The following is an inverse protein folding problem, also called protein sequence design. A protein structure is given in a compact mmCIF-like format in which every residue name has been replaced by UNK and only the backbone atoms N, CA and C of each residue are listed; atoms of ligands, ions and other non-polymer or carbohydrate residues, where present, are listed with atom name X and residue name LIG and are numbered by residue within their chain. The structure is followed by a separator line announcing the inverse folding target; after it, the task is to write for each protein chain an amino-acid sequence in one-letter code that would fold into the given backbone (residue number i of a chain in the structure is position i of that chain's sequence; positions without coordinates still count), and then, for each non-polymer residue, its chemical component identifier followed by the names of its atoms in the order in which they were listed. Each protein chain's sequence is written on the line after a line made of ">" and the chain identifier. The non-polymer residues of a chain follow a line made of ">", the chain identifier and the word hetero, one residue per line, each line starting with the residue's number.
data_IF_557873860187
#
_entry.id   IF_557873860187
#
_cell.length_a   1.000
_cell.length_b   1.000
_cell.length_c   1.000
_cell.angle_alpha   90.00
_cell.angle_beta   90.00
_cell.angle_gamma   90.00
#
_symmetry.space_group_name_H-M   'P 1'
#
loop_
_entity.id
_entity.type
_entity.pdbx_description
1 polymer ?
#
# COMPACT_ATOMS: atom_id res chain seq x y z
N UNK A 1 -49.43 -20.00 11.17
CA UNK A 1 -50.47 -20.15 11.76
C UNK A 1 -50.93 -21.34 11.99
N UNK A 2 -51.86 -22.02 13.30
CA UNK A 2 -52.57 -23.43 13.17
C UNK A 2 -53.55 -23.40 12.64
N UNK A 3 -54.06 -24.49 11.97
CA UNK A 3 -55.31 -24.90 11.00
C UNK A 3 -56.39 -24.40 11.74
N UNK A 4 -56.52 -24.82 13.15
CA UNK A 4 -57.48 -23.65 14.38
C UNK A 4 -57.48 -22.50 14.22
N UNK A 5 -56.90 -21.86 13.85
CA UNK A 5 -56.74 -20.14 14.07
C UNK A 5 -56.74 -19.82 12.66
N UNK A 6 -56.71 -20.52 11.89
CA UNK A 6 -57.15 -20.09 10.39
C UNK A 6 -58.66 -20.16 9.66
N UNK A 7 -59.23 -20.94 10.83
CA UNK A 7 -60.83 -21.65 11.25
C UNK A 7 -61.39 -20.64 12.03
N UNK A 8 -60.91 -20.39 12.95
CA UNK A 8 -61.44 -19.44 13.78
C UNK A 8 -61.82 -17.90 12.79
N UNK A 9 -60.47 -17.24 11.95
CA UNK A 9 -60.21 -16.31 11.53
C UNK A 9 -61.03 -15.98 10.37
N UNK A 10 -61.45 -17.46 9.50
CA UNK A 10 -62.59 -17.35 8.59
C UNK A 10 -63.77 -17.40 8.96
N UNK A 11 -64.01 -17.49 10.39
CA UNK A 11 -65.61 -17.71 10.93
C UNK A 11 -65.67 -16.09 11.22
N UNK A 12 -64.74 -15.69 11.98
CA UNK A 12 -64.72 -13.97 12.00
C UNK A 12 -64.93 -13.55 10.36
N UNK A 13 -64.30 -13.40 9.69
CA UNK A 13 -64.06 -12.54 8.87
C UNK A 13 -65.46 -12.82 7.63
N UNK A 14 -66.00 -14.12 7.76
CA UNK A 14 -66.92 -14.03 6.77
C UNK A 14 -68.30 -13.58 7.14
N UNK A 15 -68.67 -13.43 8.99
CA UNK A 15 -69.50 -12.68 9.68
C UNK A 15 -69.58 -11.23 9.30
N UNK A 16 -67.93 -10.63 9.06
CA UNK A 16 -68.02 -9.58 8.49
C UNK A 16 -67.59 -9.09 7.12
N UNK A 17 -67.99 -10.35 6.14
CA UNK A 17 -68.37 -9.82 4.39
C UNK A 17 -69.15 -9.01 4.66
N UNK A 18 -68.55 -8.18 3.47
CA UNK A 18 -70.10 -7.15 3.08
C UNK A 18 -70.00 -6.18 4.03
N UNK A 19 -70.38 -6.06 5.30
CA UNK A 19 -70.28 -5.18 6.53
C UNK A 19 -68.75 -3.47 6.42
N UNK A 20 -67.89 -5.06 6.67
CA UNK A 20 -66.94 -3.28 6.37
C UNK A 20 -65.74 -3.61 5.10
N UNK A 21 -64.95 -2.94 5.15
CA UNK A 21 -63.81 -2.86 3.95
C UNK A 21 -62.95 -3.94 4.59
N UNK A 22 -62.27 -4.82 4.35
CA UNK A 22 -60.87 -5.56 5.09
C UNK A 22 -59.50 -5.37 4.07
N UNK A 23 -58.36 -4.72 4.29
CA UNK A 23 -57.42 -4.78 3.58
C UNK A 23 -56.27 -5.87 4.51
N UNK A 24 -56.15 -7.20 3.72
CA UNK A 24 -55.31 -7.88 3.80
C UNK A 24 -53.78 -7.21 3.26
N UNK A 25 -52.81 -6.97 3.37
CA UNK A 25 -51.27 -6.68 3.05
C UNK A 25 -50.83 -7.70 3.22
N UNK A 26 -50.08 -8.31 2.00
CA UNK A 26 -49.05 -10.06 1.83
C UNK A 26 -49.00 -9.67 0.71
N UNK A 27 -48.28 -11.38 0.65
CA UNK A 27 -48.23 -11.71 -0.34
C UNK A 27 -48.85 -13.21 -0.38
N UNK A 28 -49.02 -13.39 -1.77
CA UNK A 28 -50.86 -13.85 -1.92
C UNK A 28 -50.39 -15.52 -2.06
N UNK A 29 -48.91 -15.50 -2.58
CA UNK A 29 -48.40 -16.77 -2.95
C UNK A 29 -48.36 -17.84 -1.92
N UNK A 30 -47.60 -16.73 -0.94
CA UNK A 30 -47.43 -17.36 0.77
C UNK A 30 -48.78 -18.03 0.90
N UNK A 31 -50.14 -17.48 1.09
CA UNK A 31 -51.79 -17.95 1.32
C UNK A 31 -52.37 -19.13 0.52
N UNK A 32 -51.53 -19.72 -0.76
CA UNK A 32 -52.29 -20.12 -1.49
C UNK A 32 -51.13 -22.06 -1.14
N UNK A 33 -49.73 -22.14 -0.42
CA UNK A 33 -49.17 -22.99 -0.31
C UNK A 33 -49.68 -23.94 0.66
N UNK A 34 -51.01 -23.96 1.11
CA UNK A 34 -51.56 -25.05 1.64
C UNK A 34 -53.05 -25.20 0.29
N UNK A 35 -53.72 -26.37 0.57
CA UNK A 35 -54.73 -27.13 -0.29
C UNK A 35 -55.59 -26.61 0.37
N UNK A 36 -55.87 -26.63 1.53
CA UNK A 36 -57.51 -25.99 2.65
C UNK A 36 -56.91 -24.74 3.49
N UNK A 37 -56.32 -23.90 2.36
CA UNK A 37 -56.09 -22.66 3.15
C UNK A 37 -58.14 -21.52 3.36
N UNK A 38 -58.34 -21.28 4.70
CA UNK A 38 -59.07 -21.24 5.11
C UNK A 38 -59.60 -19.43 3.91
N UNK A 39 -58.07 -18.43 4.34
CA UNK A 39 -58.11 -17.33 3.89
C UNK A 39 -57.76 -16.84 2.66
N UNK A 40 -57.54 -17.63 1.57
CA UNK A 40 -57.78 -17.72 0.31
C UNK A 40 -59.38 -17.46 -0.03
N UNK A 41 -60.26 -18.17 0.62
CA UNK A 41 -61.83 -18.29 0.56
C UNK A 41 -61.90 -16.69 0.87
N UNK A 42 -61.77 -15.60 1.75
CA UNK A 42 -62.35 -14.97 2.01
C UNK A 42 -61.52 -13.14 1.46
N UNK A 43 -61.10 -13.41 0.33
CA UNK A 43 -60.81 -12.89 -0.58
C UNK A 43 -61.07 -12.64 -1.64
N UNK A 44 -62.36 -11.48 -1.87
CA UNK A 44 -62.75 -11.08 -2.79
C UNK A 44 -62.65 -10.47 -3.89
N UNK A 45 -61.64 -9.59 -3.93
CA UNK A 45 -60.68 -8.92 -4.76
C UNK A 45 -59.00 -9.28 -4.75
N UNK A 46 -58.27 -9.38 -5.69
CA UNK A 46 -57.07 -9.55 -5.65
C UNK A 46 -56.48 -7.67 -6.16
N UNK A 47 -55.76 -7.03 -5.25
CA UNK A 47 -55.16 -6.03 -6.12
C UNK A 47 -53.56 -6.14 -5.74
N UNK A 48 -52.72 -6.45 -7.21
CA UNK A 48 -51.22 -6.29 -7.38
C UNK A 48 -50.86 -4.94 -6.62
N UNK A 49 -49.63 -4.90 -6.72
CA UNK A 49 -48.78 -3.59 -6.58
C UNK A 49 -48.45 -3.27 -8.09
N UNK A 50 -48.47 -2.02 -7.97
CA UNK A 50 -48.67 -0.77 -9.56
C UNK A 50 -46.92 -1.65 -10.35
N UNK A 51 -47.06 -1.98 -11.13
CA UNK A 51 -45.66 -2.15 -12.22
C UNK A 51 -44.33 -1.63 -11.41
N UNK A 52 -44.61 -0.31 -11.39
CA UNK A 52 -43.91 1.01 -11.25
C UNK A 52 -43.08 0.98 -9.66
N UNK A 53 -43.57 0.15 -8.97
CA UNK A 53 -43.52 -0.35 -7.42
C UNK A 53 -43.02 -1.80 -7.27
N UNK A 54 -42.98 -2.38 -8.16
CA UNK A 54 -41.75 -3.67 -8.50
C UNK A 54 -40.41 -3.77 -8.57
N UNK A 55 -39.85 -4.41 -7.48
CA UNK A 55 -38.08 -4.48 -7.09
C UNK A 55 -36.96 -4.10 -8.15
N UNK A 56 -37.36 -4.38 -9.92
CA UNK A 56 -36.55 -4.01 -10.84
C UNK A 56 -36.65 -2.96 -10.94
N UNK A 57 -38.05 -2.22 -11.06
CA UNK A 57 -37.82 -0.80 -11.06
C UNK A 57 -37.20 0.34 -10.38
N UNK A 58 -37.89 0.25 -8.93
CA UNK A 58 -37.61 1.08 -7.87
C UNK A 58 -36.40 1.11 -7.45
N UNK A 59 -35.10 0.06 -7.60
CA UNK A 59 -33.78 -0.13 -7.65
C UNK A 59 -33.48 0.57 -8.95
N UNK A 60 -33.62 0.51 -10.06
CA UNK A 60 -33.04 0.75 -11.21
C UNK A 60 -33.02 2.38 -11.09
N UNK A 61 -34.11 3.22 -10.83
CA UNK A 61 -34.53 4.27 -11.15
C UNK A 61 -33.12 5.22 -9.86
N UNK A 62 -33.19 4.46 -8.54
CA UNK A 62 -32.58 4.71 -7.42
C UNK A 62 -30.95 4.92 -7.89
N UNK A 63 -30.59 3.83 -8.50
CA UNK A 63 -29.22 3.94 -8.34
C UNK A 63 -28.81 4.19 -10.32
N UNK A 64 -29.72 5.01 -10.96
CA UNK A 64 -29.15 5.90 -11.77
C UNK A 64 -29.32 7.58 -10.84
N UNK A 65 -30.39 8.04 -10.33
CA UNK A 65 -29.77 8.93 -9.74
C UNK A 65 -28.82 9.14 -8.97
N UNK A 66 -28.64 7.84 -8.14
CA UNK A 66 -27.22 7.41 -7.41
C UNK A 66 -25.75 8.26 -7.73
N UNK A 67 -26.02 7.28 -8.92
CA UNK A 67 -24.85 7.34 -9.84
C UNK A 67 -24.38 8.55 -10.10
N UNK A 68 -25.34 9.38 -10.58
CA UNK A 68 -24.92 10.98 -10.93
C UNK A 68 -24.50 11.42 -9.60
N UNK A 69 -25.47 11.52 -8.72
CA UNK A 69 -24.80 12.16 -7.40
C UNK A 69 -23.67 11.88 -6.82
N UNK A 70 -22.90 10.47 -6.74
CA UNK A 70 -21.47 10.13 -6.76
C UNK A 70 -20.81 10.40 -7.95
N UNK A 71 -21.36 10.44 -9.19
CA UNK A 71 -20.56 10.58 -10.32
C UNK A 71 -20.05 9.74 -10.63
N UNK A 72 -20.03 8.47 -10.27
CA UNK A 72 -19.35 7.19 -10.08
C UNK A 72 -20.04 6.23 -11.06
N UNK A 73 -19.79 5.34 -12.20
CA UNK A 73 -20.80 4.30 -12.36
C UNK A 73 -20.92 3.22 -11.76
N UNK A 74 -22.05 2.85 -11.33
CA UNK A 74 -21.89 1.37 -10.45
C UNK A 74 -21.85 0.39 -11.75
N UNK A 75 -21.67 -1.22 -11.28
CA UNK A 75 -21.89 -2.33 -11.83
C UNK A 75 -23.07 -2.72 -12.58
N UNK A 76 -23.21 -3.26 -13.91
CA UNK A 76 -24.93 -3.92 -13.79
C UNK A 76 -24.61 -5.13 -12.26
N UNK A 77 -23.82 -5.80 -12.11
CA UNK A 77 -23.60 -7.16 -10.66
C UNK A 77 -24.35 -6.35 -9.19
N UNK A 78 -23.94 -4.93 -9.14
CA UNK A 78 -24.52 -4.15 -8.02
C UNK A 78 -25.88 -3.90 -8.04
N UNK A 79 -26.56 -3.61 -9.11
CA UNK A 79 -28.50 -3.26 -9.09
C UNK A 79 -29.18 -4.41 -9.39
N UNK A 80 -28.79 -5.61 -9.88
CA UNK A 80 -29.03 -6.67 -10.69
C UNK A 80 -29.66 -7.34 -8.72
N UNK A 81 -28.67 -7.12 -8.21
CA UNK A 81 -29.01 -8.30 -7.15
C UNK A 81 -29.55 -7.85 -6.09
N UNK A 82 -29.94 -6.83 -5.97
CA UNK A 82 -31.26 -6.04 -5.54
C UNK A 82 -32.51 -6.38 -6.01
N UNK A 83 -32.85 -6.29 -7.36
CA UNK A 83 -33.70 -6.59 -8.26
C UNK A 83 -33.80 -8.53 -8.08
N UNK A 84 -33.26 -9.33 -8.26
CA UNK A 84 -33.31 -10.50 -7.64
C UNK A 84 -33.47 -10.79 -5.93
N UNK A 85 -33.46 -10.47 -5.14
CA UNK A 85 -33.79 -10.78 -4.29
C UNK A 85 -34.83 -10.08 -4.29
N UNK A 86 -36.11 -9.58 -4.93
CA UNK A 86 -36.87 -9.06 -4.61
C UNK A 86 -37.12 -7.88 -3.26
N UNK A 87 -35.68 -6.68 -3.41
CA UNK A 87 -36.23 -5.96 -2.23
C UNK A 87 -36.71 -4.65 -2.45
N UNK A 88 -37.49 -4.38 -1.50
CA UNK A 88 -38.88 -3.92 -1.52
C UNK A 88 -38.32 -2.47 -0.63
N UNK A 89 -39.66 -1.31 -1.32
CA UNK A 89 -39.54 0.22 -1.14
C UNK A 89 -38.69 0.28 0.72
N UNK A 90 -39.37 -0.25 1.51
CA UNK A 90 -39.11 -0.30 2.56
C UNK A 90 -37.21 -0.35 3.19
N UNK A 91 -36.56 -1.55 2.22
CA UNK A 91 -35.67 -1.91 1.94
C UNK A 91 -34.75 -0.49 1.31
N UNK A 92 -35.23 -0.28 0.47
CA UNK A 92 -34.74 1.07 -0.40
C UNK A 92 -34.63 2.30 0.52
N UNK A 93 -35.73 2.67 1.30
CA UNK A 93 -35.59 4.02 1.92
C UNK A 93 -34.43 3.35 3.08
N UNK A 94 -34.40 2.17 3.59
CA UNK A 94 -33.50 2.03 4.63
C UNK A 94 -31.75 2.17 4.31
N UNK A 95 -31.67 1.42 3.49
CA UNK A 95 -30.42 1.44 2.29
C UNK A 95 -29.99 3.07 2.15
N UNK A 96 -30.73 3.55 1.68
CA UNK A 96 -31.18 5.10 1.42
C UNK A 96 -30.64 5.80 2.45
N UNK A 97 -30.91 5.46 3.94
CA UNK A 97 -30.45 6.39 4.93
C UNK A 97 -29.63 5.83 5.67
N UNK A 98 -28.98 4.89 5.10
CA UNK A 98 -27.15 4.45 5.71
C UNK A 98 -26.16 5.18 4.44
N UNK A 99 -27.06 4.93 3.17
CA UNK A 99 -25.99 5.93 2.44
C UNK A 99 -25.43 7.27 2.49
N UNK A 100 -27.00 7.68 3.35
CA UNK A 100 -26.37 9.28 3.26
C UNK A 100 -26.31 9.75 4.75
N UNK A 101 -26.47 8.96 5.45
CA UNK A 101 -25.53 8.76 6.94
C UNK A 101 -23.89 8.57 6.15
N UNK A 102 -23.66 7.65 5.81
CA UNK A 102 -22.01 7.29 5.80
C UNK A 102 -21.38 7.69 4.91
N UNK A 103 -21.96 8.18 3.18
CA UNK A 103 -21.08 9.38 2.30
C UNK A 103 -21.39 10.81 2.76
N UNK A 104 -22.68 11.21 3.55
CA UNK A 104 -22.49 12.66 3.64
C UNK A 104 -22.61 13.09 5.05
N UNK A 105 -23.00 12.23 6.03
CA UNK A 105 -22.93 12.61 7.42
C UNK A 105 -21.26 12.69 7.82
N UNK A 106 -20.84 11.66 7.74
CA UNK A 106 -19.53 10.74 8.56
C UNK A 106 -18.76 11.30 7.31
N UNK A 107 -18.77 12.16 5.79
CA UNK A 107 -18.09 12.51 4.93
C UNK A 107 -17.06 11.14 4.32
N UNK A 108 -17.83 10.30 3.95
CA UNK A 108 -16.94 9.35 3.54
C UNK A 108 -16.70 9.60 1.66
N UNK A 109 -17.83 10.28 1.20
CA UNK A 109 -17.67 10.54 0.01
C UNK A 109 -15.89 11.09 -0.75
N UNK A 110 -15.93 10.83 -1.61
CA UNK A 110 -14.43 10.89 -1.89
C UNK A 110 -13.12 10.66 -1.39
N UNK A 111 -13.55 9.84 -0.11
CA UNK A 111 -12.56 9.00 0.47
C UNK A 111 -12.57 7.78 0.72
N UNK A 112 -13.58 7.05 0.16
CA UNK A 112 -13.90 5.52 -0.20
C UNK A 112 -14.15 5.27 -1.78
N UNK A 113 -13.94 4.19 -2.23
CA UNK A 113 -14.41 3.81 -3.23
C UNK A 113 -15.98 3.01 -3.20
N UNK A 114 -16.89 4.60 -3.95
CA UNK A 114 -18.63 4.34 -3.81
C UNK A 114 -18.84 2.88 -3.90
N UNK A 115 -19.12 1.92 -4.87
CA UNK A 115 -19.31 0.88 -5.15
C UNK A 115 -19.25 -0.03 -3.77
N UNK A 116 -17.87 -0.04 -3.49
CA UNK A 116 -17.26 -0.86 -2.69
C UNK A 116 -18.40 -0.46 -1.30
N UNK A 117 -18.40 1.08 -1.26
CA UNK A 117 -18.78 1.19 0.45
C UNK A 117 -20.32 0.87 0.20
N UNK A 118 -21.06 0.98 -0.84
CA UNK A 118 -22.39 0.44 -1.64
C UNK A 118 -22.46 -1.01 -0.90
N UNK A 119 -21.58 -2.02 -1.33
CA UNK A 119 -21.35 -3.32 -1.23
C UNK A 119 -21.36 -3.48 0.41
N UNK A 120 -20.93 -2.48 1.54
CA UNK A 120 -20.60 -2.85 2.42
C UNK A 120 -21.83 -2.43 3.56
N UNK A 121 -22.58 -1.53 3.13
CA UNK A 121 -23.75 -0.96 3.75
C UNK A 121 -24.80 -2.00 3.38
N UNK A 122 -24.51 -3.00 2.37
CA UNK A 122 -25.60 -4.05 1.42
C UNK A 122 -25.35 -4.96 2.32
N UNK A 123 -24.47 -5.74 2.78
CA UNK A 123 -23.79 -6.62 3.16
C UNK A 123 -24.41 -6.10 5.19
N UNK A 124 -24.14 -5.42 5.56
CA UNK A 124 -24.66 -4.38 6.92
C UNK A 124 -26.37 -5.07 7.24
N UNK A 125 -26.93 -4.47 6.01
CA UNK A 125 -28.58 -4.50 5.91
C UNK A 125 -28.85 -6.11 5.56
N UNK A 126 -28.21 -6.54 4.75
CA UNK A 126 -29.23 -7.98 4.50
C UNK A 126 -28.21 -9.36 4.70
N UNK A 127 -27.15 -9.12 5.23
CA UNK A 127 -25.95 -10.08 5.20
C UNK A 127 -25.28 -10.08 6.72
N UNK A 128 -25.98 -9.74 7.95
CA UNK A 128 -24.96 -9.33 9.07
C UNK A 128 -24.05 -10.00 9.32
N UNK A 129 -23.92 -11.64 8.96
CA UNK A 129 -23.17 -12.69 9.40
C UNK A 129 -22.02 -12.04 8.37
N UNK A 130 -21.63 -11.85 7.15
CA UNK A 130 -21.12 -11.49 6.37
C UNK A 130 -20.11 -10.16 6.78
N UNK A 131 -21.12 -9.16 7.54
CA UNK A 131 -20.41 -7.80 8.10
C UNK A 131 -19.77 -8.22 9.08
N UNK A 132 -19.95 -9.08 10.11
CA UNK A 132 -19.69 -9.34 10.98
C UNK A 132 -18.08 -10.10 10.74
N UNK A 133 -17.84 -10.86 9.72
CA UNK A 133 -16.66 -11.15 9.63
C UNK A 133 -15.94 -10.19 8.91
N UNK A 134 -15.96 -9.22 8.00
CA UNK A 134 -15.46 -8.31 7.97
C UNK A 134 -15.00 -7.34 9.33
N UNK A 135 -15.71 -7.29 10.11
CA UNK A 135 -15.16 -6.22 10.98
C UNK A 135 -14.09 -7.37 11.83
N UNK A 136 -13.97 -8.52 11.63
CA UNK A 136 -12.97 -9.33 12.41
C UNK A 136 -12.06 -9.44 11.51
N UNK A 137 -11.87 -8.88 10.75
CA UNK A 137 -11.33 -9.73 9.51
C UNK A 137 -10.73 -10.96 8.99
N UNK A 138 -11.92 -11.68 8.73
CA UNK A 138 -12.10 -13.24 8.67
C UNK A 138 -12.52 -13.05 7.50
N UNK A 139 -11.46 -13.95 6.52
CA UNK A 139 -11.84 -14.34 5.01
C UNK A 139 -12.93 -14.57 4.94
N UNK A 140 -14.07 -14.39 3.83
CA UNK A 140 -15.12 -14.67 2.94
C UNK A 140 -14.45 -15.70 2.13
N UNK A 141 -14.99 -17.58 2.46
CA UNK A 141 -15.09 -18.23 1.54
C UNK A 141 -16.16 -18.48 0.60
N UNK A 142 -16.00 -18.30 -0.68
CA UNK A 142 -16.77 -18.96 -1.51
C UNK A 142 -16.78 -20.26 -2.06
N UNK A 143 -17.81 -20.99 -1.22
CA UNK A 143 -17.69 -22.63 -1.64
C UNK A 143 -18.07 -22.99 -2.77
N UNK A 144 -17.57 -23.90 -3.11
CA UNK A 144 -17.63 -24.51 -4.89
C UNK A 144 -19.43 -24.56 -5.20
N UNK A 145 -20.59 -25.18 -4.03
CA UNK A 145 -21.37 -25.16 -4.32
C UNK A 145 -22.17 -23.53 -4.46
N UNK A 146 -21.32 -22.77 -4.13
CA UNK A 146 -21.98 -20.86 -4.19
C UNK A 146 -21.52 -20.59 -4.95
N UNK A 147 -20.80 -20.93 -6.14
CA UNK A 147 -20.19 -20.38 -7.27
C UNK A 147 -21.58 -20.13 -8.36
N UNK A 148 -21.78 -19.09 -8.61
CA UNK A 148 -22.36 -18.61 -9.49
C UNK A 148 -22.23 -19.03 -10.49
N UNK A 149 -23.11 -20.05 -11.35
CA UNK A 149 -22.70 -20.53 -12.85
C UNK A 149 -22.39 -19.25 -14.05
N UNK A 150 -21.77 -19.42 -14.66
CA UNK A 150 -21.74 -18.46 -15.72
C UNK A 150 -23.34 -17.97 -16.47
N UNK A 151 -24.19 -19.11 -16.52
CA UNK A 151 -25.42 -18.53 -16.60
C UNK A 151 -26.23 -17.62 -15.58
N UNK A 152 -25.97 -17.99 -14.57
CA UNK A 152 -26.85 -17.34 -13.60
C UNK A 152 -25.90 -16.10 -13.29
N UNK A 153 -24.53 -15.61 -13.75
CA UNK A 153 -24.16 -14.32 -13.72
C UNK A 153 -24.88 -13.27 -14.51
N UNK A 154 -25.17 -13.66 -15.34
CA UNK A 154 -25.90 -13.00 -16.53
C UNK A 154 -27.15 -12.81 -16.39
N UNK A 155 -27.90 -13.57 -15.31
CA UNK A 155 -29.64 -13.14 -15.17
C UNK A 155 -29.59 -12.78 -13.61
N UNK A 156 -28.60 -13.05 -12.82
CA UNK A 156 -29.23 -12.32 -11.50
C UNK A 156 -27.71 -11.85 -10.43
N UNK A 157 -26.44 -11.33 -11.50
CA UNK A 157 -25.41 -11.30 -10.33
C UNK A 157 -24.77 -12.13 -9.95
N UNK A 158 -23.18 -11.97 -9.89
CA UNK A 158 -22.42 -12.28 -8.90
C UNK A 158 -23.05 -12.54 -7.33
N UNK A 159 -22.78 -14.05 -6.45
CA UNK A 159 -22.41 -14.23 -5.09
C UNK A 159 -22.05 -12.68 -4.85
N UNK A 160 -22.96 -12.59 -3.07
CA UNK A 160 -22.95 -11.57 -2.39
C UNK A 160 -21.33 -12.00 -1.55
N UNK A 161 -20.99 -13.34 -1.44
CA UNK A 161 -19.96 -13.65 -0.88
C UNK A 161 -18.92 -13.59 -2.20
N UNK A 162 -19.33 -13.73 -2.81
CA UNK A 162 -18.03 -13.70 -4.55
C UNK A 162 -17.62 -12.33 -4.33
N UNK A 163 -18.93 -11.17 -4.08
CA UNK A 163 -18.10 -9.84 -4.20
C UNK A 163 -17.46 -9.76 -3.09
N UNK A 164 -17.77 -9.68 -1.96
CA UNK A 164 -17.07 -9.48 -0.81
C UNK A 164 -15.58 -10.19 -0.70
N UNK A 165 -15.68 -11.41 -0.90
CA UNK A 165 -13.99 -12.00 -1.24
C UNK A 165 -13.49 -11.37 -2.30
N UNK A 166 -13.64 -10.61 -3.58
CA UNK A 166 -13.42 -9.83 -4.03
C UNK A 166 -12.81 -8.67 -3.66
N UNK A 167 -13.73 -8.07 -3.21
CA UNK A 167 -13.67 -6.96 -2.34
C UNK A 167 -11.99 -6.62 -1.37
N UNK A 168 -11.93 -8.22 -0.38
CA UNK A 168 -10.87 -8.24 0.29
C UNK A 168 -9.50 -8.37 -0.30
N UNK A 169 -9.55 -9.08 -1.61
CA UNK A 169 -8.63 -9.30 -2.26
C UNK A 169 -8.20 -8.26 -2.98
N UNK A 170 -9.16 -7.45 -3.86
CA UNK A 170 -8.97 -6.83 -5.24
C UNK A 170 -8.04 -5.76 -4.77
N UNK A 171 -6.62 -5.56 -5.21
CA UNK A 171 -5.61 -4.72 -5.06
C UNK A 171 -5.43 -4.01 -6.69
N UNK A 172 -6.72 -3.11 -7.05
CA UNK A 172 -6.54 -1.72 -7.77
C UNK A 172 -5.94 -0.76 -7.39
N UNK A 173 -4.70 -0.57 -8.14
CA UNK A 173 -3.79 0.81 -8.23
C UNK A 173 -4.69 2.20 -8.23
N UNK A 174 -5.69 2.59 -7.41
CA UNK A 174 -6.96 3.56 -7.54
C UNK A 174 -6.99 4.08 -6.38
N UNK A 175 -7.14 5.66 -6.17
CA UNK A 175 -7.47 6.51 -5.41
C UNK A 175 -8.73 6.82 -5.30
N UNK A 176 -9.75 6.72 -4.17
CA UNK A 176 -9.60 6.33 -3.04
C UNK A 176 -8.66 4.94 -2.75
N UNK A 177 -7.96 4.75 -1.25
CA UNK A 177 -7.81 3.20 -1.36
C UNK A 177 -8.97 2.32 -1.24
N UNK A 178 -8.75 1.45 -1.72
CA UNK A 178 -9.74 0.12 -1.74
C UNK A 178 -9.77 -0.84 -0.38
N UNK A 179 -10.70 -1.17 0.03
CA UNK A 179 -11.26 -1.86 0.98
C UNK A 179 -10.16 -2.78 1.62
N UNK A 180 -9.40 -3.22 0.74
CA UNK A 180 -8.12 -4.42 1.31
C UNK A 180 -6.96 -3.39 1.78
N UNK A 181 -6.61 -2.17 1.16
CA UNK A 181 -5.70 -1.24 1.20
C UNK A 181 -6.53 -0.66 2.91
N UNK A 182 -7.51 -0.07 3.20
CA UNK A 182 -7.83 0.59 3.96
C UNK A 182 -9.63 0.23 4.33
N UNK A 183 -9.29 -0.51 5.16
CA UNK A 183 -10.43 -1.11 5.87
C UNK A 183 -11.21 -0.37 6.75
N UNK A 184 -10.65 0.05 7.28
CA UNK A 184 -11.55 1.14 8.76
C UNK A 184 -12.20 2.41 7.90
N UNK A 185 -11.78 2.71 6.82
CA UNK A 185 -12.04 3.70 6.14
C UNK A 185 -14.16 3.19 5.71
N UNK A 186 -13.71 2.09 5.35
CA UNK A 186 -15.38 1.55 4.97
C UNK A 186 -16.31 1.06 6.34
N UNK A 187 -15.53 0.94 7.30
CA UNK A 187 -16.96 0.39 8.41
C UNK A 187 -17.89 1.42 8.81
N UNK A 188 -18.87 0.63 8.85
CA UNK A 188 -20.33 1.50 9.34
C UNK A 188 -20.01 2.15 10.24
N UNK A 189 -20.37 3.39 10.74
CA UNK A 189 -20.22 4.32 11.66
C UNK A 189 -19.08 5.00 12.07
N UNK A 190 -17.95 4.71 11.34
CA UNK A 190 -16.71 5.09 11.63
C UNK A 190 -16.27 6.52 10.46
N UNK A 191 -15.27 7.49 10.85
CA UNK A 191 -15.09 8.23 9.86
C UNK A 191 -13.69 7.96 9.36
N UNK A 192 -13.64 8.23 7.92
CA UNK A 192 -12.40 7.90 7.42
C UNK A 192 -10.98 8.89 7.92
N UNK A 193 -9.70 8.28 7.94
CA UNK A 193 -8.97 9.20 8.41
C UNK A 193 -7.95 9.74 7.21
N UNK A 194 -8.00 9.23 5.97
CA UNK A 194 -7.72 9.55 4.93
C UNK A 194 -7.99 10.86 4.03
N UNK A 195 -7.49 11.39 3.25
CA UNK A 195 -7.54 12.84 2.88
C UNK A 195 -8.31 12.60 1.27
N UNK A 196 -8.90 13.14 0.83
CA UNK A 196 -9.73 13.50 -0.66
C UNK A 196 -8.46 13.95 -1.74
N UNK A 197 -8.83 13.13 -2.80
CA UNK A 197 -8.06 13.21 -4.09
C UNK A 197 -7.70 15.31 -4.08
N UNK A 198 -8.67 15.76 -3.95
CA UNK A 198 -8.24 17.48 -3.74
C UNK A 198 -8.13 17.87 -2.77
N UNK A 199 -7.50 17.40 -1.76
CA UNK A 199 -6.99 17.88 -0.48
C UNK A 199 -5.65 17.63 -1.40
N UNK A 200 -5.38 16.28 -1.66
CA UNK A 200 -4.22 15.78 -2.20
C UNK A 200 -3.38 16.57 -2.95
N UNK A 201 -3.95 16.94 -4.77
CA UNK A 201 -4.09 18.33 -5.07
C UNK A 201 -3.42 19.42 -5.13
N UNK A 202 -4.15 19.95 -4.09
CA UNK A 202 -4.18 21.22 -2.92
C UNK A 202 -2.64 21.43 -2.65
N UNK A 203 -2.38 19.99 -2.00
CA UNK A 203 -1.45 19.94 -1.16
C UNK A 203 0.17 19.92 -2.22
N UNK A 204 0.07 19.58 -3.59
CA UNK A 204 1.23 19.25 -4.42
C UNK A 204 1.05 20.89 -4.96
N UNK A 205 -0.13 21.56 -4.90
CA UNK A 205 0.31 22.84 -5.40
C UNK A 205 0.66 23.96 -4.37
N UNK A 206 0.64 23.67 -3.28
CA UNK A 206 1.13 24.52 -1.82
C UNK A 206 2.39 24.21 -1.91
N UNK A 207 3.43 24.96 -2.01
CA UNK A 207 5.15 25.03 -1.22
C UNK A 207 4.74 24.78 0.53
N UNK A 208 5.05 23.83 0.61
CA UNK A 208 4.61 23.61 2.24
C UNK A 208 5.52 22.29 2.48
N UNK A 209 5.95 22.25 3.80
CA UNK A 209 6.85 21.38 4.74
C UNK A 209 6.28 20.08 4.86
N UNK A 210 4.60 20.47 4.80
CA UNK A 210 3.57 18.96 4.66
C UNK A 210 3.79 18.08 4.42
N UNK A 211 4.27 18.71 2.43
CA UNK A 211 4.27 17.86 1.57
C UNK A 211 5.91 17.11 1.59
N UNK A 212 6.81 17.89 1.94
CA UNK A 212 7.92 17.14 2.76
C UNK A 212 7.84 15.82 3.71
N UNK A 213 6.99 16.50 4.47
CA UNK A 213 6.17 15.24 5.67
C UNK A 213 5.75 14.18 5.14
N UNK A 214 4.70 14.28 4.56
CA UNK A 214 3.67 12.81 3.49
C UNK A 214 5.21 12.44 2.39
N UNK A 215 5.89 12.14 1.88
CA UNK A 215 6.42 11.86 1.20
C UNK A 215 8.00 11.30 1.96
N UNK A 216 8.08 11.77 3.37
CA UNK A 216 9.51 11.08 3.98
C UNK A 216 8.35 9.68 4.72
N UNK A 217 6.88 9.81 5.08
CA UNK A 217 6.30 8.74 5.96
C UNK A 217 5.57 8.01 5.10
N UNK A 218 5.52 8.00 3.58
CA UNK A 218 4.48 7.62 2.58
C UNK A 218 5.51 6.09 2.01
N UNK A 219 5.01 5.22 2.71
CA UNK A 219 5.32 3.71 2.85
C UNK A 219 3.91 3.01 1.96
N UNK A 220 4.34 2.23 0.95
CA UNK A 220 2.99 1.26 0.49
C UNK A 220 1.58 0.98 1.02
N UNK A 221 1.52 1.14 2.45
CA UNK A 221 0.06 1.60 3.16
C UNK A 221 -0.58 2.40 3.04
N UNK A 222 0.64 3.64 2.71
CA UNK A 222 0.10 4.82 3.77
C UNK A 222 -0.32 5.35 2.07
N UNK A 223 -1.86 6.42 2.80
CA UNK A 223 -2.65 6.86 1.74
C UNK A 223 -1.98 7.77 0.70
N UNK A 224 -1.19 8.93 1.19
CA UNK A 224 -0.43 9.45 -0.02
C UNK A 224 0.57 8.78 -0.99
N UNK A 225 1.43 7.67 -0.76
CA UNK A 225 1.46 6.49 -1.72
C UNK A 225 0.61 6.11 -2.56
N UNK A 226 -0.40 5.99 -2.01
CA UNK A 226 -1.83 5.07 -2.91
C UNK A 226 -1.97 5.88 -3.74
N UNK A 227 -2.24 7.45 -3.19
CA UNK A 227 -2.23 8.37 -4.61
C UNK A 227 -1.76 8.21 -5.27
N UNK A 228 -0.36 8.49 -5.17
CA UNK A 228 0.51 8.91 -5.55
C UNK A 228 0.74 7.98 -6.80
N UNK A 229 0.67 6.33 -6.53
CA UNK A 229 0.63 5.27 -7.28
C UNK A 229 -0.32 4.91 -8.33
N UNK A 230 -1.57 5.84 -8.14
CA UNK A 230 -2.28 5.64 -9.39
C UNK A 230 -2.70 6.75 -10.11
N UNK A 231 -2.26 7.88 -9.19
CA UNK A 231 -2.37 9.55 -10.00
C UNK A 231 -0.36 9.99 -10.77
N UNK A 232 0.52 9.50 -10.50
CA UNK A 232 1.52 9.85 -11.44
C UNK A 232 1.70 10.09 -12.36
N UNK A 233 0.87 9.39 -12.88
CA UNK A 233 1.17 9.87 -14.84
C UNK A 233 0.52 10.95 -15.30
N UNK A 234 -1.17 11.17 -14.65
CA UNK A 234 -1.32 12.34 -14.90
C UNK A 234 -0.67 13.93 -14.64
N UNK A 235 0.09 13.60 -13.42
CA UNK A 235 0.42 14.86 -13.22
C UNK A 235 1.44 16.09 -14.12
N UNK A 236 1.23 17.03 -14.52
CA UNK A 236 2.21 17.62 -15.03
C UNK A 236 3.57 17.45 -14.39
N UNK A 237 4.20 18.13 -15.88
CA UNK A 237 5.84 17.88 -15.51
C UNK A 237 6.04 18.89 -14.72
N UNK A 238 4.84 19.85 -13.77
CA UNK A 238 6.01 21.15 -12.79
C UNK A 238 5.69 20.16 -11.54
N UNK A 239 4.41 19.31 -11.57
CA UNK A 239 4.69 18.67 -10.14
C UNK A 239 5.32 17.21 -10.09
N UNK A 240 5.65 16.39 -10.97
CA UNK A 240 6.72 15.80 -11.01
C UNK A 240 8.04 16.40 -10.74
N UNK A 241 8.31 17.38 -11.52
CA UNK A 241 9.78 18.34 -11.03
C UNK A 241 9.78 18.41 -9.78
N UNK A 242 8.66 19.21 -9.47
CA UNK A 242 8.76 19.61 -7.39
C UNK A 242 8.94 18.06 -7.24
N UNK A 243 8.06 17.16 -7.24
CA UNK A 243 8.23 15.97 -5.90
C UNK A 243 9.58 15.64 -6.19
N UNK A 244 10.05 15.34 -7.23
CA UNK A 244 11.57 14.80 -7.64
C UNK A 244 12.62 15.61 -7.06
N UNK A 245 12.73 16.96 -7.05
CA UNK A 245 13.18 18.07 -6.27
C UNK A 245 13.62 17.98 -4.86
N UNK A 246 11.82 17.94 -4.17
CA UNK A 246 11.91 17.53 -2.86
C UNK A 246 12.30 16.28 -2.58
N UNK A 247 11.85 14.97 -3.15
CA UNK A 247 12.74 13.50 -3.11
C UNK A 247 14.41 13.75 -3.07
N UNK A 248 14.86 14.19 -4.15
CA UNK A 248 16.51 14.81 -4.09
C UNK A 248 17.12 15.43 -2.53
N UNK A 249 16.74 16.82 -2.09
CA UNK A 249 16.71 17.04 -0.66
C UNK A 249 16.24 16.37 0.27
N UNK A 250 15.33 15.83 0.41
CA UNK A 250 14.76 14.96 1.68
C UNK A 250 15.75 13.89 1.83
N UNK A 251 16.58 13.25 0.44
CA UNK A 251 17.35 11.96 0.46
C UNK A 251 18.68 12.67 1.31
N UNK A 252 19.18 13.74 0.76
CA UNK A 252 20.26 13.81 1.87
C UNK A 252 20.24 14.39 2.78
N UNK A 253 18.89 14.67 3.43
CA UNK A 253 19.14 14.48 4.63
C UNK A 253 19.11 13.43 5.64
N UNK A 254 19.01 12.37 4.88
CA UNK A 254 19.18 10.55 5.08
C UNK A 254 18.01 10.41 5.42
N UNK A 255 16.42 10.72 4.60
CA UNK A 255 15.32 10.16 4.75
C UNK A 255 15.30 9.15 3.03
N UNK A 256 14.59 8.16 3.63
CA UNK A 256 13.97 7.46 2.39
C UNK A 256 12.80 7.10 3.07
N UNK A 257 11.63 6.85 1.92
CA UNK A 257 10.43 6.44 1.79
C UNK A 257 9.85 5.62 0.69
N UNK A 258 8.85 4.58 0.47
CA UNK A 258 8.46 4.10 -0.95
C UNK A 258 7.95 4.80 -1.77
N UNK A 259 7.35 6.12 -1.10
CA UNK A 259 7.09 6.90 -2.26
C UNK A 259 8.29 8.01 -2.77
N UNK A 260 9.12 8.05 -2.09
CA UNK A 260 10.21 8.65 -2.69
C UNK A 260 11.07 7.43 -3.65
N UNK A 261 11.30 6.40 -3.29
CA UNK A 261 11.61 5.40 -4.22
C UNK A 261 10.93 5.02 -5.50
N UNK A 262 9.65 5.12 -5.29
CA UNK A 262 8.41 5.62 -6.19
C UNK A 262 8.74 6.92 -7.60
N UNK A 263 9.14 7.83 -7.20
CA UNK A 263 9.17 9.01 -8.06
C UNK A 263 10.36 8.63 -8.59
N UNK A 264 11.44 8.21 -8.13
CA UNK A 264 12.42 8.21 -8.76
C UNK A 264 12.72 6.96 -9.65
N UNK A 265 12.08 5.63 -9.70
CA UNK A 265 11.99 4.55 -10.63
C UNK A 265 11.34 5.33 -11.61
N UNK A 266 9.67 5.80 -11.19
CA UNK A 266 8.96 6.52 -12.61
C UNK A 266 9.64 7.47 -13.38
N UNK A 267 10.77 8.26 -12.78
CA UNK A 267 11.14 9.39 -13.31
C UNK A 267 12.18 8.74 -14.15
N UNK A 268 13.32 7.62 -13.59
CA UNK A 268 13.87 6.50 -14.51
C UNK A 268 12.93 5.62 -15.76
N UNK A 269 11.87 5.42 -15.36
CA UNK A 269 10.93 4.78 -16.69
C UNK A 269 10.55 5.50 -17.54
N UNK A 270 10.20 7.28 -17.19
CA UNK A 270 10.27 7.77 -18.53
C UNK A 270 11.49 7.73 -19.61
N UNK A 271 12.81 7.83 -18.96
CA UNK A 271 13.66 7.80 -19.90
C UNK A 271 14.25 6.57 -20.48
N UNK A 272 14.46 5.57 -19.58
CA UNK A 272 14.49 4.34 -19.48
C UNK A 272 13.79 3.14 -19.26
N UNK A 273 13.15 2.66 -19.81
CA UNK A 273 11.83 1.65 -19.89
C UNK A 273 12.51 0.35 -19.06
N UNK A 274 11.93 -0.04 -17.61
CA UNK A 274 11.95 -1.31 -17.39
C UNK A 274 12.42 -2.78 -18.03
N UNK A 275 11.60 -2.88 -19.03
CA UNK A 275 11.96 -4.03 -20.15
C UNK A 275 13.35 -3.61 -20.65
N UNK A 276 14.55 -2.75 -20.53
CA UNK A 276 15.34 -2.16 -20.83
C UNK A 276 16.67 -2.87 -20.55
N UNK A 277 15.71 -2.83 -18.52
CA UNK A 277 16.69 -3.16 -17.51
C UNK A 277 16.68 -4.49 -17.61
N UNK A 278 17.39 -5.16 -18.17
CA UNK A 278 17.79 -6.87 -18.24
C UNK A 278 18.52 -6.59 -16.52
N UNK A 279 18.22 -8.39 -16.46
CA UNK A 279 19.20 -8.07 -15.08
C UNK A 279 19.99 -9.78 -15.15
N UNK A 280 21.54 -9.32 -14.94
CA UNK A 280 22.41 -7.83 -14.68
C UNK A 280 22.13 -7.61 -15.82
N UNK A 281 22.25 -5.96 -15.42
CA UNK A 281 22.49 -4.95 -16.46
C UNK A 281 24.01 -5.04 -17.17
N UNK A 282 23.34 -4.31 -18.66
CA UNK A 282 24.66 -4.08 -19.89
C UNK A 282 25.52 -2.66 -19.49
N UNK A 283 26.22 -2.96 -19.49
CA UNK A 283 27.44 -1.42 -19.24
C UNK A 283 27.53 -0.66 -20.26
N UNK A 284 26.61 -0.64 -21.45
CA UNK A 284 25.61 -0.06 -22.10
C UNK A 284 24.20 0.88 -21.23
N UNK A 285 23.61 -0.03 -20.57
CA UNK A 285 22.54 0.62 -19.93
C UNK A 285 22.97 1.01 -18.56
N UNK A 286 23.86 0.70 -17.86
CA UNK A 286 24.25 1.41 -16.44
C UNK A 286 24.90 2.72 -16.88
N UNK A 287 25.60 3.04 -17.96
CA UNK A 287 26.24 4.52 -18.40
C UNK A 287 25.12 5.20 -19.00
N UNK A 288 23.98 4.55 -19.45
CA UNK A 288 22.93 5.39 -20.03
C UNK A 288 22.21 5.72 -18.73
N UNK A 289 21.88 5.23 -17.68
CA UNK A 289 21.23 5.40 -15.81
C UNK A 289 21.98 6.35 -15.33
N UNK A 290 23.40 6.22 -15.14
CA UNK A 290 24.54 7.14 -14.80
C UNK A 290 24.35 8.80 -15.47
N UNK A 291 24.65 8.70 -16.75
CA UNK A 291 24.29 10.01 -17.18
C UNK A 291 23.21 10.88 -17.17
N UNK A 292 22.08 10.16 -17.45
CA UNK A 292 20.77 10.67 -16.95
C UNK A 292 20.49 11.15 -15.42
N UNK A 293 21.05 10.34 -14.58
CA UNK A 293 20.63 11.26 -13.27
C UNK A 293 21.89 12.13 -12.86
N UNK A 294 23.40 12.05 -13.36
CA UNK A 294 24.36 12.92 -13.72
C UNK A 294 23.82 14.01 -13.93
N UNK A 295 23.38 13.97 -15.01
CA UNK A 295 22.61 15.69 -15.86
C UNK A 295 21.45 16.27 -14.95
N UNK A 296 20.66 15.39 -13.53
CA UNK A 296 19.58 15.96 -13.40
C UNK A 296 20.40 16.55 -12.16
N UNK A 297 21.25 15.76 -11.23
CA UNK A 297 21.26 15.62 -10.04
C UNK A 297 22.64 16.50 -9.93
N UNK A 298 23.62 17.01 -10.92
CA UNK A 298 24.66 17.95 -11.14
C UNK A 298 23.62 19.24 -11.48
N UNK A 299 22.69 19.35 -11.82
CA UNK A 299 21.46 21.00 -11.53
C UNK A 299 21.31 20.70 -10.55
N UNK A 300 20.96 20.17 -9.66
CA UNK A 300 20.68 20.64 -7.91
C UNK A 300 22.43 20.56 -7.36
N UNK A 301 23.14 20.57 -7.91
CA UNK A 301 24.79 20.96 -7.42
C UNK A 301 25.08 20.02 -6.47
N UNK A 302 24.77 18.56 -6.59
CA UNK A 302 25.41 17.64 -6.03
C UNK A 302 26.85 17.45 -6.32
N UNK A 303 27.72 16.76 -5.66
CA UNK A 303 29.25 16.27 -6.06
C UNK A 303 29.06 14.93 -6.32
N UNK A 304 29.87 14.65 -6.80
CA UNK A 304 29.78 12.84 -7.45
C UNK A 304 29.79 11.90 -6.19
N UNK A 305 29.83 12.06 -5.14
CA UNK A 305 29.94 11.33 -3.90
C UNK A 305 28.46 11.33 -3.45
N UNK A 306 27.63 12.32 -3.82
CA UNK A 306 25.81 12.64 -3.66
C UNK A 306 25.04 12.34 -4.68
N UNK A 307 26.17 11.95 -5.95
CA UNK A 307 25.08 10.89 -6.81
C UNK A 307 25.24 10.17 -6.95
N UNK A 308 26.81 9.51 -6.33
CA UNK A 308 26.74 7.74 -6.04
C UNK A 308 25.67 7.24 -4.91
N UNK A 309 25.57 8.13 -3.89
CA UNK A 309 24.65 7.94 -2.95
C UNK A 309 23.19 8.11 -3.36
N UNK A 310 22.81 8.77 -3.99
CA UNK A 310 21.11 8.94 -4.33
C UNK A 310 21.02 7.41 -5.35
N UNK A 311 21.76 7.61 -6.22
CA UNK A 311 21.34 6.43 -6.92
C UNK A 311 21.34 4.91 -6.37
N UNK A 312 22.83 4.64 -5.36
CA UNK A 312 22.36 3.38 -4.11
C UNK A 312 21.34 3.67 -3.48
N UNK A 313 21.09 4.46 -2.95
CA UNK A 313 19.92 5.01 -1.72
C UNK A 313 18.45 4.55 -2.25
N UNK A 314 18.34 4.82 -3.60
CA UNK A 314 16.96 4.53 -4.46
C UNK A 314 16.80 3.57 -5.09
N UNK A 315 18.54 2.45 -5.05
CA UNK A 315 17.89 1.35 -5.77
C UNK A 315 18.46 1.21 -6.99
N UNK A 316 18.70 2.44 -7.97
CA UNK A 316 18.79 2.77 -8.94
C UNK A 316 20.05 1.72 -10.02
N UNK A 317 21.48 1.91 -9.11
CA UNK A 317 22.25 1.01 -9.36
C UNK A 317 23.00 0.77 -8.05
N UNK A 318 23.12 -0.46 -7.76
CA UNK A 318 24.10 -1.35 -6.99
C UNK A 318 25.56 -0.36 -6.98
N UNK A 319 26.51 -0.79 -5.83
CA UNK A 319 27.90 -0.51 -5.94
C UNK A 319 28.72 -1.38 -7.17
N UNK A 320 28.25 -2.01 -7.09
CA UNK A 320 28.95 -3.05 -8.21
C UNK A 320 28.40 -2.32 -9.47
N UNK A 321 27.42 -2.20 -10.18
CA UNK A 321 27.24 -1.41 -11.46
C UNK A 321 27.65 -0.43 -11.36
N UNK A 322 28.11 0.78 -10.33
CA UNK A 322 28.48 2.14 -10.62
C UNK A 322 30.00 2.00 -10.26
N UNK A 323 30.82 0.32 -9.45
CA UNK A 323 32.29 0.14 -10.12
C UNK A 323 32.23 0.08 -11.38
N UNK A 324 31.45 -0.89 -11.77
CA UNK A 324 31.72 -1.20 -13.48
C UNK A 324 31.29 0.25 -14.68
N UNK A 325 30.87 1.65 -14.32
CA UNK A 325 31.13 2.50 -14.46
C UNK A 325 32.42 3.57 -14.18
N UNK A 326 32.01 3.54 -12.63
CA UNK A 326 33.43 4.20 -12.33
C UNK A 326 34.99 4.36 -12.41
N UNK A 327 35.00 2.99 -13.16
CA UNK A 327 36.88 2.44 -13.22
C UNK A 327 38.41 3.41 -12.66
N UNK A 328 37.70 5.08 -13.01
CA UNK A 328 38.47 5.74 -13.21
C UNK A 328 38.79 6.69 -11.13
N UNK A 329 38.07 6.07 -10.84
CA UNK A 329 37.98 7.00 -9.06
C UNK A 329 39.56 6.68 -8.14
N UNK A 330 39.87 8.07 -7.56
CA UNK A 330 41.22 7.98 -7.36
C UNK A 330 40.89 8.62 -5.77
N UNK A 331 41.06 8.14 -4.49
CA UNK A 331 41.06 7.82 -3.30
C UNK A 331 42.46 8.72 -2.74
N UNK A 332 43.27 9.14 -3.36
CA UNK A 332 44.78 9.86 -2.66
C UNK A 332 44.47 11.13 -3.53
N UNK A 333 43.90 12.08 -3.63
CA UNK A 333 43.90 13.30 -3.94
C UNK A 333 43.12 13.96 -2.90
N UNK A 334 43.76 15.47 -2.91
CA UNK A 334 43.38 16.85 -2.44
C UNK A 334 41.78 16.75 -2.53
N UNK A 335 41.14 16.31 -3.37
CA UNK A 335 39.23 16.40 -3.86
C UNK A 335 39.20 15.49 -3.03
N UNK A 336 39.39 14.26 -3.08
CA UNK A 336 38.43 13.49 -1.72
C UNK A 336 38.32 13.63 -0.73
N UNK A 337 39.19 14.67 -0.09
CA UNK A 337 38.71 15.27 1.46
C UNK A 337 37.57 15.81 1.21
N UNK A 338 37.11 16.88 0.15
CA UNK A 338 36.03 18.02 0.13
C UNK A 338 34.48 17.58 -0.50
N UNK A 339 34.90 15.88 -0.69
CA UNK A 339 33.32 15.23 -1.06
C UNK A 339 32.45 15.19 0.41
N UNK A 340 31.26 15.38 0.02
CA UNK A 340 30.15 15.29 0.63
C UNK A 340 29.56 14.15 1.81
N UNK A 341 29.93 12.87 0.74
CA UNK A 341 29.54 11.66 1.08
C UNK A 341 30.63 10.84 0.55
N UNK A 342 32.16 10.94 1.31
CA UNK A 342 33.06 10.26 1.15
C UNK A 342 32.95 8.71 1.26
N UNK A 343 32.44 8.01 1.87
CA UNK A 343 31.96 6.85 2.30
C UNK A 343 31.58 5.74 0.81
N UNK A 344 30.22 6.47 0.45
CA UNK A 344 29.86 6.35 -1.00
C UNK A 344 30.77 6.27 -1.82
N UNK A 345 31.82 7.39 -2.13
CA UNK A 345 32.85 7.24 -2.88
C UNK A 345 33.72 6.14 -2.89
N UNK A 346 33.86 5.79 -1.30
CA UNK A 346 34.61 4.90 -1.46
C UNK A 346 34.53 3.24 -1.51
N UNK A 347 33.43 3.18 -1.37
CA UNK A 347 32.58 1.71 -1.35
C UNK A 347 32.19 1.90 -2.92
N UNK A 348 31.96 2.48 -3.98
CA UNK A 348 32.09 2.20 -5.45
C UNK A 348 33.59 1.97 -5.64
N UNK A 349 34.46 3.15 -5.16
CA UNK A 349 36.35 2.36 -5.29
C UNK A 349 36.53 1.17 -5.10
N UNK A 350 36.00 0.34 -3.75
CA UNK A 350 36.40 -0.55 -3.75
C UNK A 350 35.77 -1.49 -4.74
N UNK A 351 34.55 -1.43 -5.32
CA UNK A 351 33.80 -2.13 -5.90
C UNK A 351 34.78 -2.23 -7.69
N UNK A 352 34.85 -1.00 -7.77
CA UNK A 352 35.93 -1.27 -9.31
C UNK A 352 37.36 -1.93 -9.08
N UNK A 353 38.03 -1.80 -8.25
CA UNK A 353 39.28 -2.35 -8.06
C UNK A 353 38.70 -3.64 -7.13
N UNK A 354 37.77 -4.71 -6.81
CA UNK A 354 37.16 -5.43 -6.53
C UNK A 354 37.81 -5.87 -5.17
N UNK A 355 38.02 -4.82 -4.37
CA UNK A 355 38.38 -5.19 -2.77
C UNK A 355 37.09 -4.79 -2.21
N UNK A 356 35.96 -4.82 -1.87
CA UNK A 356 35.03 -4.81 -1.45
C UNK A 356 35.07 -5.84 0.10
N UNK A 357 35.04 -6.11 0.99
CA UNK A 357 35.21 -6.77 2.12
C UNK A 357 36.27 -7.74 2.00
N UNK A 358 37.09 -7.53 1.33
CA UNK A 358 38.38 -7.49 1.20
C UNK A 358 39.84 -7.00 2.26
N UNK A 359 39.34 -6.70 3.30
CA UNK A 359 40.13 -5.84 4.53
C UNK A 359 41.59 -6.70 4.07
N UNK A 360 42.33 -7.64 4.09
CA UNK A 360 43.83 -7.59 4.48
C UNK A 360 44.56 -7.41 2.54
N UNK A 361 43.39 -6.67 1.89
CA UNK A 361 44.03 -6.80 0.37
C UNK A 361 44.26 -5.13 0.34
N UNK A 362 43.48 -4.24 1.35
CA UNK A 362 44.26 -3.19 1.53
C UNK A 362 45.16 -2.39 1.64
N UNK A 363 45.65 -1.66 0.70
CA UNK A 363 46.46 -0.75 1.29
C UNK A 363 46.51 0.12 2.26
N UNK A 364 47.58 0.72 2.57
CA UNK A 364 47.79 2.09 3.53
C UNK A 364 46.72 3.34 2.59
N UNK A 365 46.41 3.41 1.61
CA UNK A 365 45.42 4.48 0.93
C UNK A 365 44.35 4.51 1.00
N UNK A 366 43.50 3.42 1.01
CA UNK A 366 42.49 2.98 1.66
C UNK A 366 42.45 3.41 3.21
N UNK A 367 43.16 2.80 4.26
CA UNK A 367 43.22 3.14 5.31
C UNK A 367 43.18 4.81 5.53
N UNK A 368 44.23 5.51 4.96
CA UNK A 368 44.12 6.80 4.62
C UNK A 368 42.86 7.76 3.78
N UNK A 369 42.61 7.30 3.47
CA UNK A 369 40.78 7.73 2.99
C UNK A 369 39.74 7.75 4.15
N UNK A 370 39.68 6.41 4.77
CA UNK A 370 39.05 6.61 5.79
C UNK A 370 38.79 7.01 7.07
N UNK A 371 40.69 7.62 7.03
CA UNK A 371 40.84 8.46 8.14
C UNK A 371 40.32 9.86 7.67
N UNK A 372 39.93 10.47 6.74
CA UNK A 372 39.47 11.49 6.49
C UNK A 372 37.48 11.50 6.72
N UNK A 373 36.79 10.38 7.13
CA UNK A 373 35.52 10.25 7.48
C UNK A 373 35.05 11.52 8.12
N UNK A 374 34.45 11.77 8.32
CA UNK A 374 33.40 12.20 9.35
C UNK A 374 32.60 11.39 10.34
N UNK A 375 31.95 11.70 11.32
CA UNK A 375 31.47 10.21 12.33
C UNK A 375 30.86 9.70 11.61
N UNK A 376 29.09 10.56 11.12
CA UNK A 376 28.11 9.92 10.10
C UNK A 376 28.87 8.63 9.02
N UNK A 377 29.73 9.43 8.38
CA UNK A 377 30.36 8.56 7.10
C UNK A 377 31.30 6.89 7.67
N UNK A 378 32.06 7.70 8.75
CA UNK A 378 32.44 6.40 9.54
C UNK A 378 31.77 5.03 9.64
N UNK A 379 30.90 5.62 10.50
CA UNK A 379 29.58 4.46 11.10
C UNK A 379 28.84 3.63 9.54
N UNK A 380 28.87 5.07 8.44
CA UNK A 380 28.02 4.41 7.30
C UNK A 380 28.83 3.63 6.64
N UNK A 381 29.69 3.68 6.60
CA UNK A 381 30.48 2.61 5.76
C UNK A 381 30.73 1.73 6.06
N UNK A 382 31.22 1.59 7.40
CA UNK A 382 31.59 0.61 8.14
C UNK A 382 30.10 -0.71 8.53
N UNK A 383 29.07 0.02 8.45
CA UNK A 383 27.65 -1.13 8.16
C UNK A 383 27.73 -1.51 6.94
N UNK A 384 27.80 -0.91 5.38
CA UNK A 384 28.16 -1.43 4.01
C UNK A 384 29.16 -2.88 4.24
N UNK A 385 30.13 -2.55 4.82
CA UNK A 385 31.13 -3.37 4.93
C UNK A 385 30.86 -4.40 6.07
N UNK A 386 29.79 -4.34 6.55
CA UNK A 386 29.48 -5.62 7.86
C UNK A 386 30.04 -5.66 9.01
N UNK A 387 30.79 -4.89 9.29
CA UNK A 387 31.65 -4.27 10.64
C UNK A 387 30.87 -4.09 11.77
N UNK A 388 30.16 -3.12 11.41
CA UNK A 388 28.99 -2.64 11.98
C UNK A 388 27.46 -2.84 11.62
N UNK A 389 26.98 -3.26 12.52
CA UNK A 389 24.91 -4.14 12.24
C UNK A 389 24.58 -3.30 13.62
N UNK A 390 23.29 -2.84 13.24
CA UNK A 390 21.84 -2.64 14.09
C UNK A 390 21.07 -2.89 13.96
N UNK A 391 19.66 -3.38 15.03
CA UNK A 391 18.57 -3.94 15.01
C UNK A 391 17.18 -3.57 13.66
N UNK A 392 18.02 -2.36 13.52
CA UNK A 392 17.49 -1.45 12.12
C UNK A 392 17.65 -2.06 10.91
N UNK A 393 16.83 -2.08 9.71
CA UNK A 393 17.05 -2.64 8.61
C UNK A 393 18.76 -2.58 7.94
N UNK A 394 19.06 -3.48 6.69
CA UNK A 394 19.99 -3.29 6.67
C UNK A 394 19.69 -1.70 5.45
N UNK A 395 18.80 -1.46 5.19
CA UNK A 395 19.06 -0.42 4.11
C UNK A 395 18.77 1.06 4.66
N UNK A 396 18.55 0.79 6.24
CA UNK A 396 18.85 1.98 7.04
C UNK A 396 20.50 2.92 7.63
N UNK A 397 21.34 2.30 6.60
CA UNK A 397 22.28 2.20 6.57
C UNK A 397 23.40 3.81 6.99
N UNK A 398 22.33 4.61 6.87
CA UNK A 398 22.79 5.81 6.90
C UNK A 398 21.89 6.73 8.05
N UNK A 399 20.97 6.48 8.81
CA UNK A 399 20.20 6.52 9.67
C UNK A 399 21.13 6.42 10.66
N UNK A 400 21.92 7.41 11.75
CA UNK A 400 22.71 7.55 12.83
C UNK A 400 22.12 8.10 13.87
N UNK A 401 21.13 7.88 14.96
CA UNK A 401 21.26 8.43 16.21
C UNK A 401 22.26 8.32 17.02
N UNK A 402 21.95 9.30 17.99
CA UNK A 402 22.82 9.61 18.91
C UNK A 402 23.51 9.03 20.16
N UNK A 403 22.30 7.83 19.55
CA UNK A 403 22.41 6.82 21.09
C UNK A 403 22.36 5.62 20.94
N UNK A 404 22.69 5.33 19.51
CA UNK A 404 22.81 3.90 19.30
C UNK A 404 23.49 2.77 19.88
N UNK A 405 23.32 1.67 20.05
CA UNK A 405 24.35 0.47 20.23
C UNK A 405 24.59 -0.30 18.89
N UNK A 406 25.55 0.00 18.52
CA UNK A 406 26.23 -1.38 17.70
C UNK A 406 26.91 -2.30 17.80
N UNK A 407 26.42 -3.26 17.39
CA UNK A 407 27.09 -4.57 17.14
C UNK A 407 28.58 -3.99 16.40
N UNK A 408 29.23 -4.77 17.38
CA UNK A 408 30.88 -4.60 16.46
C UNK A 408 31.42 -5.92 16.13
N UNK A 409 31.07 -6.66 14.94
CA UNK A 409 31.57 -7.68 14.38
C UNK A 409 33.32 -8.01 14.63
N UNK A 410 34.22 -8.39 15.43
CA UNK A 410 35.30 -8.87 15.81
C UNK A 410 35.84 -10.49 14.94
N UNK A 411 34.74 -10.98 14.34
CA UNK A 411 34.46 -12.51 13.16
C UNK A 411 33.24 -12.86 12.69
N UNK A 412 33.57 -13.43 11.49
CA UNK A 412 32.35 -14.02 11.37
C UNK A 412 32.66 -14.87 10.22
N UNK A 413 31.91 -16.25 10.69
CA UNK A 413 32.00 -17.03 8.92
C UNK A 413 31.67 -17.12 7.98
N UNK A 414 31.88 -17.43 7.31
CA UNK A 414 31.76 -17.06 5.20
C UNK A 414 30.66 -17.40 5.35
N UNK A 415 29.63 -17.47 4.05
CA UNK A 415 28.53 -17.58 4.18
C UNK A 415 28.96 -18.88 2.97
N UNK A 416 30.14 -18.92 2.50
CA UNK A 416 30.19 -20.28 1.47
C UNK A 416 30.80 -21.23 2.14
N UNK A 417 30.86 -22.49 2.09
CA UNK A 417 31.03 -23.69 2.51
C UNK A 417 32.77 -23.00 2.12
N UNK A 418 33.84 -23.48 2.94
CA UNK A 418 33.43 -24.32 4.43
C UNK A 418 32.68 -24.02 5.74
N UNK A 419 32.82 -22.62 5.03
CA UNK A 419 32.35 -21.61 6.49
C UNK A 419 33.29 -21.36 7.16
N UNK A 420 34.61 -20.55 6.91
CA UNK A 420 35.56 -20.53 7.39
C UNK A 420 35.46 -19.31 8.01
N UNK A 421 36.44 -19.38 9.58
CA UNK A 421 36.17 -18.33 10.15
C UNK A 421 37.27 -16.94 9.45
N UNK A 422 36.54 -16.12 9.30
CA UNK A 422 37.03 -14.95 9.27
C UNK A 422 37.66 -13.86 10.63
N UNK A 423 38.67 -13.53 11.36
CA UNK A 423 39.36 -12.76 12.56
C UNK A 423 39.48 -11.41 11.88
N UNK A 424 38.21 -10.47 12.63
CA UNK A 424 38.94 -9.06 12.22
C UNK A 424 39.54 -8.07 13.22
N UNK A 425 40.22 -8.88 14.08
CA UNK A 425 40.81 -8.42 15.64
C UNK A 425 41.97 -7.24 14.72
N UNK A 426 42.67 -8.10 14.07
CA UNK A 426 43.97 -7.17 13.72
C UNK A 426 43.92 -6.61 12.46
N UNK A 427 43.34 -6.97 11.53
CA UNK A 427 43.25 -6.16 10.36
C UNK A 427 42.63 -5.28 9.79
N UNK A 428 41.65 -5.20 10.85
CA UNK A 428 39.97 -4.10 10.64
C UNK A 428 40.11 -3.29 12.29
N UNK A 429 39.38 -4.05 13.33
CA UNK A 429 39.71 -3.70 14.73
C UNK A 429 40.18 -2.64 15.26
N UNK A 430 42.10 -3.41 14.99
CA UNK A 430 42.63 -2.38 15.63
C UNK A 430 43.24 -1.30 15.13
N UNK A 431 43.10 -1.21 13.61
CA UNK A 431 43.43 -0.36 12.66
C UNK A 431 42.17 0.93 13.22
N UNK A 432 41.43 0.78 13.81
CA UNK A 432 40.08 1.98 13.54
C UNK A 432 39.68 2.03 15.00
N UNK A 433 40.22 1.43 16.14
CA UNK A 433 39.82 1.53 17.71
C UNK A 433 39.73 2.65 17.76
N UNK A 434 40.84 4.06 17.33
CA UNK A 434 40.87 5.02 18.26
C UNK A 434 40.27 6.13 17.80
N UNK A 435 39.66 5.48 16.73
CA UNK A 435 38.09 6.40 15.81
C UNK A 435 36.97 5.83 16.82
N UNK A 436 37.07 4.64 16.85
CA UNK A 436 35.79 4.03 17.77
C UNK A 436 35.94 4.69 19.24
N UNK A 437 37.09 4.40 19.51
CA UNK A 437 36.97 4.93 21.11
C UNK A 437 36.46 6.63 21.22
N UNK A 438 37.27 7.70 20.16
CA UNK A 438 36.69 8.55 20.01
C UNK A 438 34.87 8.52 19.70
N UNK A 439 34.36 7.79 19.34
CA UNK A 439 32.73 7.70 19.12
C UNK A 439 32.40 7.18 20.50
N UNK A 440 33.06 6.65 21.11
CA UNK A 440 32.30 6.14 22.44
C UNK A 440 32.09 7.21 23.33
N UNK A 441 33.28 8.02 23.35
CA UNK A 441 33.53 9.60 23.85
C UNK A 441 32.73 10.77 23.79
N UNK A 442 31.62 10.21 22.56
CA UNK A 442 30.24 11.01 22.27
C UNK A 442 29.25 10.75 22.27
N UNK A 443 29.20 9.29 23.04
CA UNK A 443 27.73 8.61 23.24
C UNK A 443 27.49 7.17 22.99
N UNK A 444 28.49 6.65 21.71
CA UNK A 444 28.07 5.71 20.68
C UNK A 444 28.91 4.34 21.74
N UNK A 445 27.93 3.15 21.81
CA UNK A 445 28.21 2.22 22.48
C UNK A 445 28.39 0.90 20.88
N UNK A 446 29.92 0.31 21.28
CA UNK A 446 29.14 -0.88 20.71
C UNK A 446 30.28 -2.48 21.77
N UNK A 447 29.36 -2.91 21.06
CA UNK A 447 28.99 -4.41 21.66
C UNK A 447 30.29 -5.56 20.60
N UNK A 448 31.38 -5.90 21.27
CA UNK A 448 31.46 -6.53 20.34
C UNK A 448 31.27 -7.99 20.39
N UNK A 449 31.16 -9.00 19.42
CA UNK A 449 30.46 -10.43 18.95
C UNK A 449 30.96 -10.88 18.05
N UNK A 450 31.29 -12.40 17.77
CA UNK A 450 31.20 -13.29 16.67
C UNK A 450 29.91 -13.73 15.78
N UNK A 451 29.85 -13.12 14.97
CA UNK A 451 28.77 -13.46 14.10
C UNK A 451 28.76 -15.19 13.76
N UNK A 452 28.32 -15.88 14.59
CA UNK A 452 27.82 -17.46 14.51
C UNK A 452 26.97 -18.03 13.55
N UNK A 453 26.13 -17.27 12.71
CA UNK A 453 24.92 -17.58 11.65
C UNK A 453 25.11 -18.90 10.86
N UNK A 454 26.51 -18.61 10.33
CA UNK A 454 26.71 -19.92 9.26
C UNK A 454 27.84 -20.65 10.14
N UNK A 455 27.88 -21.02 11.30
CA UNK A 455 28.96 -22.07 12.30
C UNK A 455 28.21 -23.33 11.89
N UNK A 456 28.97 -24.12 11.80
CA UNK A 456 28.81 -25.36 11.64
C UNK A 456 28.31 -26.23 12.88
N UNK A 457 27.56 -26.51 12.73
CA UNK A 457 26.53 -27.10 14.26
C UNK A 457 26.90 -28.58 13.86
N UNK A 458 27.70 -28.83 15.20
CA UNK A 458 28.16 -30.25 15.23
C UNK A 458 27.25 -31.23 15.13
#
# INVERSE_FOLDING_TARGET
>A
MSNKQQEESYKIFSLLNGKIPIVFVGDIEKVHLNDNNFLSKIIDRRIELPFVLHPSNIWQDYFELLSKKLNTSLSDDFWRRFSFENRNLRDRNHFNDYVNQEFFSRKKFEHVQEEQQLWIIYAYLFYPELYKQLLKNEEIKVKDDEETSFTEIFKFGRSIQEILSDIQQSDHNQYPPNYKKNKPAYFLYEEPLNHTKEEFNTLLETDSNELSRELREANYNKDFYQYLSSEYKSFSEIQKAKLLRITIQESLKSYNSSAMDYIVEEKLNEEIPRYERNTPLSKETIARIVNFWETILRKEGLDQSEIIYFMEKHRVLSFHDLGLHYTKLEINNENFAKLNRKDFFLLTYLSAVNKFGQFKKWDSSIWNAIDCFGDKEFLSFWKFQGILSTDENYFDFDIIPENMIYTLWIGKYTFEPPHDFEDYREDVIKKIRLKLDQLESKGFTFDEKIDGEHRRRD
#
